data_IF_667922019585
#
_entry.id   IF_667922019585
#
_cell.length_a   1.000
_cell.length_b   1.000
_cell.length_c   1.000
_cell.angle_alpha   90.00
_cell.angle_beta   90.00
_cell.angle_gamma   90.00
#
_symmetry.space_group_name_H-M   'P 1'
#
loop_
_entity.id
_entity.type
_entity.pdbx_description
1 polymer ?
#
# COMPACT_ATOMS: atom_id res chain seq x y z
N UNK A 1 13.13 -24.15 -74.69
CA UNK A 1 13.31 -23.47 -73.40
C UNK A 1 12.36 -23.22 -72.79
N UNK A 2 12.49 -23.61 -71.80
CA UNK A 2 11.81 -23.95 -70.16
C UNK A 2 12.08 -22.96 -69.36
N UNK A 3 10.60 -21.78 -69.49
CA UNK A 3 10.58 -20.88 -68.38
C UNK A 3 10.39 -21.88 -67.08
N UNK A 4 11.62 -21.57 -66.12
CA UNK A 4 10.63 -22.32 -64.93
C UNK A 4 10.51 -20.61 -63.88
N UNK A 5 8.96 -20.92 -63.66
CA UNK A 5 8.59 -19.75 -62.78
C UNK A 5 8.32 -20.47 -61.47
N UNK A 6 9.56 -19.39 -60.40
CA UNK A 6 10.06 -19.74 -59.16
C UNK A 6 8.68 -18.80 -58.42
N UNK A 7 7.60 -19.56 -58.02
CA UNK A 7 7.20 -18.94 -57.00
C UNK A 7 7.04 -18.58 -55.58
N UNK A 8 7.33 -17.89 -55.06
CA UNK A 8 7.68 -17.02 -54.01
C UNK A 8 7.03 -17.01 -53.43
N UNK A 9 6.88 -18.10 -52.59
CA UNK A 9 5.75 -18.44 -51.40
C UNK A 9 6.07 -17.34 -49.63
N UNK A 10 5.34 -16.19 -49.82
CA UNK A 10 5.73 -15.50 -48.58
C UNK A 10 4.82 -16.00 -47.29
N UNK A 11 5.48 -16.65 -46.65
CA UNK A 11 5.03 -16.81 -45.52
C UNK A 11 4.73 -16.17 -44.65
N UNK A 12 4.14 -15.39 -44.74
CA UNK A 12 3.58 -14.14 -43.79
C UNK A 12 3.31 -15.16 -41.86
N UNK A 13 4.59 -15.16 -41.23
CA UNK A 13 4.52 -15.82 -40.28
C UNK A 13 4.03 -14.44 -39.11
N UNK A 14 2.55 -14.51 -39.03
CA UNK A 14 1.64 -13.92 -37.92
C UNK A 14 2.35 -14.38 -36.73
N UNK A 15 3.51 -13.75 -36.36
CA UNK A 15 4.03 -14.55 -35.04
C UNK A 15 2.47 -13.96 -33.93
N UNK A 16 2.27 -14.95 -33.78
CA UNK A 16 1.09 -14.35 -32.13
C UNK A 16 2.43 -14.05 -31.16
N UNK A 17 2.62 -12.23 -31.00
CA UNK A 17 2.83 -12.02 -30.06
C UNK A 17 2.15 -12.50 -28.88
N UNK A 18 2.58 -13.06 -27.90
CA UNK A 18 2.18 -13.17 -26.75
C UNK A 18 2.35 -12.20 -26.16
N UNK A 19 1.43 -11.20 -25.73
CA UNK A 19 0.89 -10.04 -24.79
C UNK A 19 1.89 -10.33 -23.60
N UNK A 20 3.01 -9.81 -23.33
CA UNK A 20 3.77 -9.56 -22.63
C UNK A 20 2.80 -9.30 -21.16
N UNK A 21 3.01 -10.01 -20.12
CA UNK A 21 2.18 -9.55 -19.16
C UNK A 21 2.90 -8.06 -18.46
N UNK A 22 2.01 -7.46 -17.80
CA UNK A 22 2.32 -6.41 -17.07
C UNK A 22 3.17 -7.12 -15.66
N UNK A 23 4.36 -6.64 -15.32
CA UNK A 23 5.02 -7.56 -13.97
C UNK A 23 4.40 -6.10 -12.75
N UNK A 24 3.79 -6.46 -11.58
CA UNK A 24 3.26 -5.86 -10.84
C UNK A 24 4.25 -6.38 -9.47
N UNK A 25 4.55 -5.31 -8.96
CA UNK A 25 5.35 -5.89 -7.66
C UNK A 25 4.46 -5.43 -6.26
N UNK A 26 3.82 -5.42 -5.36
CA UNK A 26 2.91 -5.57 -4.10
C UNK A 26 3.24 -6.06 -2.48
N UNK A 27 3.91 -5.13 -2.17
CA UNK A 27 4.07 -5.53 -0.76
C UNK A 27 2.79 -6.63 0.04
N UNK A 28 2.73 -7.38 1.44
CA UNK A 28 1.78 -8.32 1.58
C UNK A 28 1.13 -7.31 2.96
N UNK A 29 0.24 -7.52 2.79
CA UNK A 29 -0.71 -6.65 3.90
C UNK A 29 -2.14 -5.89 2.88
N UNK A 30 -3.03 -5.04 3.23
CA UNK A 30 -3.70 -4.34 2.35
C UNK A 30 -3.44 -3.80 1.16
N UNK A 31 -1.98 -3.64 1.02
CA UNK A 31 -1.61 -3.07 -0.90
C UNK A 31 -2.22 -4.82 -1.43
N UNK A 32 -1.61 -6.43 -0.83
CA UNK A 32 -2.30 -7.03 -1.61
C UNK A 32 -3.59 -7.49 -1.79
N UNK A 33 -4.43 -6.80 -1.06
CA UNK A 33 -6.13 -7.22 -0.97
C UNK A 33 -6.25 -5.98 -2.36
N UNK A 34 -5.54 -5.01 -2.89
CA UNK A 34 -6.28 -4.38 -4.00
C UNK A 34 -6.14 -5.36 -5.71
N UNK A 35 -4.78 -6.08 -5.47
CA UNK A 35 -4.59 -7.06 -7.34
C UNK A 35 -5.62 -7.84 -6.87
N UNK A 36 -6.71 -8.69 -5.83
CA UNK A 36 -7.05 -9.88 -6.13
C UNK A 36 -8.15 -9.92 -7.07
N UNK A 37 -8.40 -9.08 -7.84
CA UNK A 37 -9.52 -9.25 -9.09
C UNK A 37 -8.47 -8.77 -10.34
N UNK A 38 -7.54 -8.66 -10.60
CA UNK A 38 -6.83 -8.38 -11.29
C UNK A 38 -6.40 -9.94 -12.63
N UNK A 39 -7.01 -9.86 -13.82
CA UNK A 39 -6.90 -11.40 -14.47
C UNK A 39 -5.45 -11.51 -14.79
N UNK A 40 -4.65 -12.71 -14.27
CA UNK A 40 -3.48 -13.18 -13.98
C UNK A 40 -3.09 -13.34 -15.45
N UNK A 41 -3.95 -13.71 -16.38
CA UNK A 41 -3.50 -13.66 -18.01
C UNK A 41 -3.06 -12.34 -18.73
N UNK A 42 -3.07 -11.45 -17.75
CA UNK A 42 -2.61 -9.95 -18.45
C UNK A 42 -1.34 -9.40 -16.89
N UNK A 43 -1.78 -9.42 -16.54
CA UNK A 43 -0.79 -9.30 -14.84
C UNK A 43 -0.19 -10.41 -14.55
N UNK A 44 1.17 -10.36 -14.09
CA UNK A 44 2.07 -11.04 -13.05
C UNK A 44 2.26 -10.25 -12.24
N UNK A 45 1.66 -10.85 -11.22
CA UNK A 45 1.80 -9.90 -9.60
C UNK A 45 3.11 -11.19 -8.66
N UNK A 46 3.81 -10.18 -8.11
CA UNK A 46 4.99 -10.61 -7.08
C UNK A 46 4.49 -10.35 -5.78
N UNK A 47 4.09 -10.81 -5.03
CA UNK A 47 4.17 -10.56 -3.59
C UNK A 47 4.88 -10.50 -2.53
N UNK A 48 5.40 -9.68 -1.74
CA UNK A 48 6.96 -9.67 -1.23
C UNK A 48 6.34 -8.93 0.25
N UNK A 49 8.03 -9.51 0.87
CA UNK A 49 7.78 -8.96 2.24
C UNK A 49 8.94 -8.18 2.65
N UNK A 50 8.59 -7.37 3.14
CA UNK A 50 9.53 -6.23 4.02
C UNK A 50 9.72 -5.03 3.03
N UNK A 51 10.60 -3.77 3.08
CA UNK A 51 10.91 -3.38 2.24
C UNK A 51 12.08 -2.83 1.30
N UNK A 52 12.84 -4.05 1.08
CA UNK A 52 14.40 -4.21 0.73
C UNK A 52 13.79 -5.02 -0.94
N UNK A 53 12.90 -5.11 -1.31
CA UNK A 53 12.74 -6.19 -2.50
C UNK A 53 11.98 -4.79 -3.26
N UNK A 54 10.68 -3.62 -2.68
CA UNK A 54 10.65 -2.65 -3.15
C UNK A 54 11.80 -2.02 -3.79
N UNK A 55 12.75 -1.48 -2.75
CA UNK A 55 13.65 -0.22 -2.74
C UNK A 55 14.64 -1.40 -4.14
N UNK A 56 14.98 -2.63 -3.92
CA UNK A 56 15.61 -3.47 -5.37
C UNK A 56 14.89 -3.08 -6.65
N UNK A 57 13.97 -2.94 -6.64
CA UNK A 57 12.22 -3.03 -8.02
C UNK A 57 12.52 -1.59 -8.52
N UNK A 58 12.42 -0.72 -7.30
CA UNK A 58 12.31 0.95 -8.01
C UNK A 58 13.79 1.23 -8.44
N UNK A 59 15.12 0.63 -7.94
CA UNK A 59 16.48 1.19 -8.29
C UNK A 59 16.55 0.37 -9.57
N UNK A 60 16.36 -0.63 -9.92
CA UNK A 60 16.61 -1.29 -11.13
C UNK A 60 15.71 -1.20 -11.86
N UNK A 61 14.01 -0.88 -11.96
CA UNK A 61 13.23 -0.29 -13.15
C UNK A 61 12.83 -2.02 -13.39
N UNK A 62 12.72 -3.35 -12.28
CA UNK A 62 12.44 -4.52 -12.91
C UNK A 62 11.05 -4.65 -13.11
N UNK A 63 10.10 -4.19 -12.66
CA UNK A 63 9.03 -4.51 -12.71
C UNK A 63 8.43 -3.31 -13.44
N UNK A 64 7.04 -3.26 -14.53
CA UNK A 64 6.07 -1.75 -14.77
C UNK A 64 5.77 -1.95 -13.73
N UNK A 65 4.73 -2.00 -12.88
CA UNK A 65 4.36 -1.25 -11.54
C UNK A 65 4.50 -1.68 -10.34
N UNK A 66 4.97 -1.30 -9.13
CA UNK A 66 5.04 -1.24 -7.84
C UNK A 66 3.89 -0.47 -7.13
N UNK A 67 3.19 -1.35 -6.42
CA UNK A 67 2.45 -0.73 -5.24
C UNK A 67 3.61 -0.21 -4.14
N UNK A 68 3.64 0.41 -2.97
CA UNK A 68 4.65 0.43 -2.17
C UNK A 68 3.83 1.65 -1.17
N UNK A 69 4.50 1.74 -0.30
CA UNK A 69 4.29 2.99 0.82
C UNK A 69 4.70 4.24 0.12
N UNK A 70 3.91 5.11 0.60
CA UNK A 70 3.76 6.32 -0.39
C UNK A 70 5.35 7.27 -0.27
N UNK A 71 5.44 7.47 0.69
CA UNK A 71 6.87 7.95 1.63
C UNK A 71 8.09 7.13 0.98
N UNK A 72 7.92 5.76 0.83
CA UNK A 72 8.99 5.13 0.19
C UNK A 72 9.41 5.77 -1.11
N UNK A 73 8.27 5.73 -1.95
CA UNK A 73 7.98 6.00 -3.28
C UNK A 73 8.19 7.44 -3.89
N UNK A 74 7.98 8.11 -2.92
CA UNK A 74 8.72 9.57 -2.98
C UNK A 74 9.90 9.94 -2.92
N UNK A 75 10.81 8.89 -1.71
CA UNK A 75 12.05 8.77 -1.68
C UNK A 75 12.94 8.49 -2.85
N UNK A 76 12.44 7.51 -3.37
CA UNK A 76 12.98 6.64 -4.11
C UNK A 76 13.02 7.40 -5.75
N UNK A 77 11.73 8.30 -6.40
CA UNK A 77 11.85 9.27 -7.62
C UNK A 77 12.84 10.55 -7.73
N UNK A 78 13.07 10.75 -5.87
CA UNK A 78 14.05 11.50 -5.52
C UNK A 78 15.59 10.94 -5.98
N UNK A 79 15.82 9.75 -6.12
CA UNK A 79 17.06 9.39 -6.55
C UNK A 79 17.17 8.87 -8.22
N UNK A 80 15.89 8.35 -8.38
CA UNK A 80 16.20 7.38 -9.51
C UNK A 80 15.02 8.09 -10.80
N UNK A 81 14.41 8.70 -10.79
CA UNK A 81 13.10 9.09 -11.31
C UNK A 81 12.87 8.26 -13.17
N UNK A 82 12.44 6.88 -12.25
CA UNK A 82 12.06 5.23 -13.28
C UNK A 82 10.61 5.37 -13.32
N UNK A 83 9.90 6.02 -11.85
CA UNK A 83 8.67 5.72 -11.38
C UNK A 83 7.85 6.84 -11.67
N UNK A 84 6.69 7.16 -11.78
CA UNK A 84 5.80 7.95 -11.54
C UNK A 84 4.90 7.75 -10.46
N UNK A 85 3.92 7.98 -9.54
CA UNK A 85 2.75 8.06 -8.95
C UNK A 85 1.20 8.43 -9.70
N UNK A 86 0.88 6.77 -10.09
CA UNK A 86 -0.32 7.41 -10.51
C UNK A 86 -1.82 7.19 -9.65
N UNK A 87 -1.98 6.58 -8.70
CA UNK A 87 -2.84 6.46 -8.06
C UNK A 87 -2.24 6.51 -7.05
N UNK A 88 -3.09 6.67 -5.42
CA UNK A 88 -3.09 5.95 -4.20
C UNK A 88 -4.60 5.17 -4.59
N UNK A 89 -3.82 4.30 -3.45
CA UNK A 89 -4.34 2.49 -3.60
C UNK A 89 -5.35 2.19 -2.34
N UNK A 90 -4.51 2.60 -1.06
CA UNK A 90 -4.13 2.41 0.20
C UNK A 90 -4.43 3.67 1.53
N UNK A 91 -5.49 3.75 1.65
CA UNK A 91 -5.18 5.06 2.22
C UNK A 91 -5.31 4.34 3.94
N UNK A 92 -5.32 5.39 5.45
CA UNK A 92 -5.01 4.87 6.45
C UNK A 92 -5.50 3.92 7.18
N UNK A 93 -4.77 2.95 7.52
CA UNK A 93 -5.36 1.70 8.14
C UNK A 93 -4.65 1.09 9.27
N UNK A 94 -3.81 1.93 9.97
CA UNK A 94 -2.99 2.08 11.09
C UNK A 94 -3.39 1.99 12.58
N UNK A 95 -3.21 1.35 13.39
CA UNK A 95 -4.42 1.20 14.67
C UNK A 95 -3.16 0.87 15.95
N UNK A 96 -3.63 1.41 17.02
CA UNK A 96 -2.93 1.03 18.56
C UNK A 96 -4.04 0.20 19.03
N UNK A 97 -3.25 -1.17 19.26
CA UNK A 97 -4.12 -2.16 20.15
C UNK A 97 -3.79 -2.16 21.60
N UNK A 98 -4.78 -2.65 22.27
CA UNK A 98 -4.52 -3.16 23.97
C UNK A 98 -5.72 -3.40 24.21
N UNK A 99 -5.76 -4.72 25.75
CA UNK A 99 -6.77 -5.53 26.08
C UNK A 99 -7.07 -4.60 27.41
N UNK A 100 -5.88 -3.50 27.98
CA UNK A 100 -5.88 -3.31 29.01
C UNK A 100 -7.16 -2.41 29.63
N UNK A 101 -7.83 -2.08 28.33
CA UNK A 101 -8.56 -0.42 28.78
C UNK A 101 -9.89 -0.75 28.65
N UNK A 102 -11.18 -0.70 29.28
CA UNK A 102 -12.42 -0.75 28.97
C UNK A 102 -12.46 -0.24 27.83
N UNK A 103 -12.40 1.13 27.56
CA UNK A 103 -12.29 1.77 26.63
C UNK A 103 -10.84 2.83 26.07
N UNK A 104 -10.48 2.28 24.94
CA UNK A 104 -9.01 2.87 24.78
C UNK A 104 -9.40 3.67 23.78
N UNK A 105 -8.82 5.16 24.57
CA UNK A 105 -8.25 6.37 23.65
C UNK A 105 -7.20 6.95 23.38
N UNK A 106 -7.05 8.24 22.69
CA UNK A 106 -5.95 8.84 22.73
C UNK A 106 -5.01 9.22 23.60
N UNK A 107 -5.73 9.78 25.23
CA UNK A 107 -5.33 10.53 26.12
C UNK A 107 -4.75 9.32 27.26
N UNK A 108 -5.28 8.07 26.67
CA UNK A 108 -4.73 6.90 27.45
C UNK A 108 -3.56 6.70 27.05
N UNK A 109 -2.43 7.12 25.87
CA UNK A 109 -1.18 7.17 25.58
C UNK A 109 -0.43 7.56 26.56
N UNK A 110 -0.61 8.86 27.07
CA UNK A 110 0.44 9.53 27.87
C UNK A 110 1.31 9.16 28.52
N UNK A 111 2.55 9.44 28.80
CA UNK A 111 3.72 8.55 29.54
C UNK A 111 3.47 6.62 29.40
N UNK A 112 2.81 6.70 28.74
CA UNK A 112 2.97 4.80 27.78
C UNK A 112 4.39 4.07 27.61
N UNK A 113 4.94 3.34 27.61
CA UNK A 113 5.46 2.07 26.81
C UNK A 113 4.14 1.74 25.33
N UNK A 114 4.32 1.91 24.49
CA UNK A 114 4.49 1.35 23.24
C UNK A 114 5.18 0.97 22.22
N UNK A 115 4.73 -0.18 21.55
CA UNK A 115 5.49 -1.10 20.85
C UNK A 115 5.24 -0.43 18.98
N UNK A 116 6.23 -0.12 18.21
CA UNK A 116 5.70 0.21 17.09
C UNK A 116 6.85 -0.49 16.18
N UNK A 117 5.96 -0.80 14.74
CA UNK A 117 6.87 -1.06 13.57
C UNK A 117 7.28 -0.18 12.52
N UNK A 118 7.91 -0.37 11.88
CA UNK A 118 7.93 0.43 10.75
C UNK A 118 8.85 2.24 11.13
N UNK A 119 9.64 1.68 11.57
CA UNK A 119 10.83 2.86 12.28
C UNK A 119 11.02 3.85 10.95
N UNK A 120 10.72 5.11 10.61
CA UNK A 120 10.59 6.52 9.54
C UNK A 120 10.01 5.84 8.68
N UNK A 121 8.68 4.89 8.78
CA UNK A 121 7.95 4.84 7.66
C UNK A 121 6.59 5.24 7.98
N UNK A 122 5.73 5.36 6.81
CA UNK A 122 4.09 5.90 7.15
C UNK A 122 3.56 5.91 8.60
N UNK A 123 3.70 4.48 9.44
CA UNK A 123 2.55 3.88 10.92
C UNK A 123 3.73 5.21 11.57
N UNK A 124 4.58 5.07 11.47
CA UNK A 124 6.40 5.89 12.41
C UNK A 124 5.71 7.65 12.10
N UNK A 125 5.44 7.40 10.97
CA UNK A 125 5.17 9.20 10.78
C UNK A 125 3.53 9.99 11.38
N UNK A 126 2.74 9.17 11.28
CA UNK A 126 1.62 9.27 11.23
C UNK A 126 1.07 9.29 12.72
N UNK A 127 1.95 8.29 13.24
CA UNK A 127 1.93 8.01 14.72
C UNK A 127 2.92 9.64 15.66
N UNK A 128 3.70 9.89 15.12
CA UNK A 128 4.27 10.99 15.48
C UNK A 128 3.54 12.56 15.55
N UNK A 129 2.64 12.59 14.58
CA UNK A 129 2.28 13.58 13.76
C UNK A 129 0.99 13.83 15.05
N UNK A 130 0.33 12.70 15.11
CA UNK A 130 -0.87 12.80 16.12
C UNK A 130 -0.13 13.21 17.57
N UNK A 131 0.70 11.78 17.74
CA UNK A 131 1.18 12.16 19.94
C UNK A 131 1.24 13.86 19.97
N UNK A 132 2.30 15.18 18.71
CA UNK A 132 2.62 16.20 18.76
C UNK A 132 1.71 16.74 18.82
N UNK A 133 0.22 16.90 17.77
CA UNK A 133 -0.45 17.44 18.00
C UNK A 133 -1.50 17.36 19.33
N UNK A 134 -1.30 16.55 20.20
CA UNK A 134 -1.81 16.20 21.57
C UNK A 134 -1.26 16.45 22.75
N UNK A 135 0.08 16.78 22.52
CA UNK A 135 1.08 17.39 23.56
C UNK A 135 1.00 15.83 24.15
N UNK A 136 1.27 14.37 23.42
CA UNK A 136 1.61 13.21 24.17
C UNK A 136 2.48 12.91 24.20
N UNK A 137 3.22 12.08 25.95
CA UNK A 137 4.92 11.97 25.74
C UNK A 137 4.81 10.39 25.72
N UNK A 138 4.99 9.62 25.10
CA UNK A 138 5.16 8.17 25.06
C UNK A 138 6.59 7.51 25.06
N UNK A 139 6.68 6.48 25.48
CA UNK A 139 8.19 5.66 24.79
C UNK A 139 7.87 4.84 23.99
N UNK A 140 8.64 5.17 22.84
CA UNK A 140 9.15 4.09 21.86
C UNK A 140 9.58 2.82 21.61
N UNK A 141 9.20 1.67 21.60
CA UNK A 141 9.99 0.48 21.24
C UNK A 141 9.81 0.33 20.26
N UNK A 142 11.03 0.03 18.99
CA UNK A 142 10.23 -0.65 17.69
C UNK A 142 10.87 -1.67 17.58
N UNK A 143 10.07 -2.53 16.46
CA UNK A 143 10.18 -3.78 16.07
C UNK A 143 9.94 -3.58 14.09
N UNK A 144 10.60 -4.57 13.91
CA UNK A 144 11.02 -4.43 12.13
C UNK A 144 9.73 -4.91 11.43
N UNK A 145 9.01 -5.86 12.00
CA UNK A 145 7.82 -5.90 11.32
C UNK A 145 6.29 -5.56 11.86
N UNK A 146 5.03 -5.66 11.27
CA UNK A 146 3.80 -6.16 11.89
C UNK A 146 3.08 -7.23 12.61
N UNK A 147 3.70 -8.09 11.86
CA UNK A 147 4.31 -9.78 12.18
C UNK A 147 4.67 -9.88 13.92
N UNK A 148 5.98 -9.09 13.78
CA UNK A 148 6.90 -8.51 15.70
C UNK A 148 5.92 -8.43 16.33
N UNK A 149 4.95 -7.22 16.19
CA UNK A 149 4.23 -6.48 16.60
C UNK A 149 3.19 -7.38 17.51
N UNK A 150 2.57 -7.75 16.29
CA UNK A 150 1.52 -8.82 16.64
C UNK A 150 1.64 -9.82 17.61
N UNK A 151 3.04 -10.70 17.62
CA UNK A 151 3.29 -11.56 17.98
C UNK A 151 3.94 -11.31 19.74
N UNK A 152 4.35 -9.62 19.45
CA UNK A 152 4.33 -9.46 21.07
C UNK A 152 2.89 -8.72 21.82
N UNK A 153 1.87 -8.63 21.15
CA UNK A 153 0.40 -8.63 21.32
C UNK A 153 0.15 -9.76 22.20
N UNK A 154 -0.10 -10.66 21.25
CA UNK A 154 -0.71 -12.01 21.04
C UNK A 154 -0.06 -12.81 22.95
N UNK A 155 1.62 -12.61 22.80
CA UNK A 155 2.41 -12.98 24.40
C UNK A 155 1.37 -12.39 25.59
N UNK A 156 1.28 -11.23 25.08
CA UNK A 156 0.90 -10.03 26.72
C UNK A 156 -0.12 -8.94 26.03
N UNK A 157 -1.42 -9.09 26.02
CA UNK A 157 -2.76 -8.31 25.20
C UNK A 157 -2.49 -7.00 26.13
N UNK A 158 -2.39 -7.29 27.44
CA UNK A 158 -2.31 -5.27 28.19
C UNK A 158 -0.82 -4.42 27.79
N UNK A 159 0.05 -5.07 26.37
CA UNK A 159 1.03 -4.28 25.81
C UNK A 159 -0.10 -2.87 25.70
N UNK A 160 0.41 -1.84 24.94
CA UNK A 160 0.04 -1.23 23.77
C UNK A 160 0.75 -1.41 22.30
N UNK A 161 0.18 -1.34 21.31
CA UNK A 161 0.91 -2.29 20.29
C UNK A 161 0.39 -1.68 19.01
N UNK A 162 1.35 -0.95 18.05
CA UNK A 162 0.86 -0.81 17.03
C UNK A 162 0.92 -1.45 15.98
N UNK A 163 -0.32 -1.90 15.09
CA UNK A 163 -0.92 -2.89 13.95
C UNK A 163 -1.24 -2.03 12.44
N UNK A 164 -1.61 -2.92 11.48
CA UNK A 164 -2.24 -2.43 10.52
C UNK A 164 -3.17 -3.84 10.23
N UNK A 165 -3.81 -3.36 8.86
CA UNK A 165 -4.89 -4.44 8.31
C UNK A 165 -4.07 -5.36 7.39
N UNK A 166 -4.15 -6.38 7.85
CA UNK A 166 -4.82 -7.43 8.26
C UNK A 166 -4.84 -7.75 9.54
N UNK A 167 -3.75 -7.52 10.36
CA UNK A 167 -3.45 -7.92 11.49
C UNK A 167 -4.21 -7.88 12.66
N UNK A 168 -5.19 -6.63 12.54
CA UNK A 168 -5.96 -6.00 13.71
C UNK A 168 -7.03 -7.43 13.77
N UNK A 169 -7.89 -7.46 11.94
CA UNK A 169 -8.45 -8.24 12.42
C UNK A 169 -8.41 -9.55 12.44
N UNK A 170 -7.48 -10.08 12.47
CA UNK A 170 -6.08 -11.38 13.24
C UNK A 170 -6.44 -11.41 14.47
N UNK A 171 -6.20 -10.59 15.23
CA UNK A 171 -5.42 -10.45 16.65
C UNK A 171 -6.87 -9.98 17.17
N UNK A 172 -8.08 -9.43 16.53
CA UNK A 172 -9.42 -9.79 17.31
C UNK A 172 -9.83 -10.70 17.46
N UNK A 173 -9.53 -11.32 16.43
CA UNK A 173 -10.25 -13.05 16.40
C UNK A 173 -9.42 -13.79 17.30
N UNK A 174 -8.34 -13.94 17.70
CA UNK A 174 -7.09 -14.86 18.45
C UNK A 174 -7.66 -13.98 20.22
N UNK A 175 -8.09 -12.95 20.29
CA UNK A 175 -7.80 -12.26 21.84
C UNK A 175 -9.19 -11.25 21.27
N UNK A 176 -10.33 -11.46 21.52
CA UNK A 176 -11.71 -10.94 21.44
C UNK A 176 -11.92 -9.06 22.48
N UNK A 177 -11.39 -9.36 23.77
CA UNK A 177 -11.19 -8.28 24.05
C UNK A 177 -10.16 -7.24 23.29
N UNK A 178 -9.94 -7.55 23.22
CA UNK A 178 -8.83 -6.24 21.90
C UNK A 178 -9.57 -5.27 21.70
N UNK A 179 -9.49 -3.89 21.89
CA UNK A 179 -9.64 -2.33 21.98
C UNK A 179 -8.77 -1.91 20.87
N UNK A 180 -9.04 -0.39 20.40
CA UNK A 180 -8.33 -0.17 19.71
C UNK A 180 -8.62 0.96 19.27
N UNK A 181 -7.60 1.60 19.10
CA UNK A 181 -7.56 3.20 18.28
C UNK A 181 -7.31 3.20 16.75
N UNK A 182 -7.90 3.89 16.25
CA UNK A 182 -8.03 3.95 15.05
C UNK A 182 -7.27 5.62 14.35
N UNK A 183 -5.99 5.42 14.22
CA UNK A 183 -5.44 6.46 13.71
C UNK A 183 -5.95 7.39 12.70
N UNK A 184 -6.49 6.40 11.61
CA UNK A 184 -7.45 7.58 10.20
C UNK A 184 -8.04 8.27 11.01
N UNK A 185 -8.81 7.42 11.89
CA UNK A 185 -10.37 8.63 12.50
C UNK A 185 -9.45 9.73 12.73
N UNK A 186 -8.54 9.70 13.70
CA UNK A 186 -8.00 10.52 14.46
C UNK A 186 -7.42 11.80 13.58
N UNK A 187 -6.66 11.37 12.46
CA UNK A 187 -6.30 11.80 11.60
C UNK A 187 -7.08 13.07 10.44
N UNK A 188 -7.77 12.17 10.29
CA UNK A 188 -9.29 13.09 9.86
C UNK A 188 -10.15 14.32 10.42
N UNK A 189 -10.09 13.69 11.28
CA UNK A 189 -10.29 15.14 12.50
C UNK A 189 -9.11 16.04 12.76
N UNK A 190 -8.09 15.83 12.46
CA UNK A 190 -6.57 17.50 12.56
C UNK A 190 -6.88 17.62 10.92
N UNK A 191 -7.22 17.25 9.78
CA UNK A 191 -6.84 17.43 8.26
C UNK A 191 -8.00 18.00 7.72
N UNK A 192 -9.45 18.06 8.56
CA UNK A 192 -10.41 18.36 7.52
C UNK A 192 -11.09 17.44 6.47
N UNK A 193 -10.77 16.09 7.25
CA UNK A 193 -11.41 14.58 6.73
C UNK A 193 -10.71 14.50 5.81
N UNK A 194 -9.65 15.00 5.53
CA UNK A 194 -8.60 14.19 4.34
C UNK A 194 -8.23 12.72 4.79
N UNK A 195 -7.95 12.14 3.83
CA UNK A 195 -7.25 10.82 4.37
C UNK A 195 -5.52 10.80 4.35
N UNK A 196 -4.77 10.30 5.19
CA UNK A 196 -3.54 9.63 4.90
C UNK A 196 -3.16 8.83 3.85
N UNK A 197 -2.13 9.04 2.94
CA UNK A 197 -1.81 8.19 1.21
C UNK A 197 -1.19 6.81 1.78
N UNK A 198 -1.58 6.06 2.67
CA UNK A 198 -0.48 4.63 3.06
C UNK A 198 0.04 4.14 2.01
N UNK A 199 -0.21 3.85 1.00
CA UNK A 199 0.34 3.14 -0.01
C UNK A 199 -0.28 3.50 -1.50
N UNK A 200 0.62 3.78 -2.68
CA UNK A 200 0.41 4.67 -4.33
C UNK A 200 0.87 3.26 -4.84
N UNK A 201 0.26 3.47 -6.15
CA UNK A 201 0.62 2.78 -7.52
C UNK A 201 1.98 3.89 -8.19
N UNK A 202 2.75 2.94 -8.36
CA UNK A 202 3.69 3.84 -9.21
C UNK A 202 4.03 3.19 -10.39
N UNK A 203 4.16 3.82 -11.72
CA UNK A 203 4.61 3.27 -12.74
C UNK A 203 5.67 3.52 -13.41
N UNK A 204 5.64 2.18 -14.38
CA UNK A 204 7.53 2.50 -15.14
C UNK A 204 7.07 4.09 -16.28
N UNK A 205 7.64 4.90 -16.13
CA UNK A 205 8.10 5.54 -17.09
C UNK A 205 8.02 4.99 -18.77
N UNK A 206 8.18 4.11 -18.70
CA UNK A 206 9.04 3.13 -20.11
C UNK A 206 7.14 2.11 -20.47
N UNK A 207 6.46 2.53 -19.92
CA UNK A 207 4.84 2.22 -20.35
C UNK A 207 3.95 3.01 -20.66
N UNK A 208 3.53 3.23 -22.09
CA UNK A 208 2.40 3.86 -22.45
C UNK A 208 1.20 4.33 -21.97
N UNK A 209 0.80 5.32 -22.15
CA UNK A 209 -0.74 5.56 -21.54
C UNK A 209 -2.06 4.64 -21.65
N UNK A 210 -1.95 3.98 -22.57
CA UNK A 210 -2.56 3.24 -23.07
C UNK A 210 -2.71 1.73 -21.80
N UNK A 211 -1.74 1.58 -21.81
CA UNK A 211 -0.63 -0.16 -20.35
C UNK A 211 -1.55 0.74 -19.27
N UNK A 212 -0.70 2.09 -18.82
CA UNK A 212 -1.34 2.94 -17.21
C UNK A 212 -2.87 2.88 -17.60
N UNK A 213 -3.45 3.46 -17.95
CA UNK A 213 -5.13 3.63 -17.71
C UNK A 213 -5.54 2.39 -18.04
N UNK A 214 -5.24 1.32 -18.96
CA UNK A 214 -5.73 0.30 -18.47
C UNK A 214 -5.20 -1.12 -17.07
N UNK A 215 -4.20 -0.40 -17.14
CA UNK A 215 -4.03 -0.84 -15.45
C UNK A 215 -4.60 -0.21 -14.53
N UNK A 216 -4.70 0.76 -14.70
CA UNK A 216 -5.65 1.84 -13.12
C UNK A 216 -7.11 1.17 -13.60
N UNK A 217 -7.77 0.94 -14.89
CA UNK A 217 -9.35 1.10 -14.97
C UNK A 217 -9.45 -0.96 -14.59
N UNK A 218 -8.47 -1.65 -14.62
CA UNK A 218 -8.07 -3.20 -13.63
C UNK A 218 -8.38 -2.97 -13.10
N UNK A 219 -7.34 -2.29 -12.07
CA UNK A 219 -7.16 -2.09 -10.53
C UNK A 219 -8.19 -1.24 -9.44
N UNK A 220 -9.06 -0.12 -10.56
CA UNK A 220 -10.29 0.34 -9.47
C UNK A 220 -11.14 -0.63 -9.21
N UNK A 221 -11.54 -1.53 -10.60
CA UNK A 221 -12.74 -2.64 -10.71
C UNK A 221 -11.82 -3.63 -9.71
N UNK A 222 -10.52 -3.99 -9.53
CA UNK A 222 -10.07 -5.40 -8.47
C UNK A 222 -10.46 -4.72 -7.25
N UNK A 223 -9.89 -3.46 -7.11
CA UNK A 223 -9.65 -2.94 -5.35
C UNK A 223 -11.87 -2.88 -5.67
N UNK A 224 -13.01 -2.59 -6.40
CA UNK A 224 -14.32 -2.53 -5.90
C UNK A 224 -14.77 -3.69 -6.14
N UNK A 225 -14.53 -4.96 -6.36
CA UNK A 225 -14.85 -6.28 -6.75
C UNK A 225 -14.03 -6.62 -5.56
N UNK A 226 -13.10 -6.73 -4.27
CA UNK A 226 -12.85 -6.60 -3.40
C UNK A 226 -13.34 -6.23 -2.40
N UNK A 227 -13.93 -4.64 -2.38
CA UNK A 227 -14.57 -3.96 -1.28
C UNK A 227 -16.43 -4.92 -1.04
N UNK A 228 -16.71 -5.57 -2.77
CA UNK A 228 -17.66 -6.10 -2.74
C UNK A 228 -17.69 -7.32 -2.08
N UNK A 229 -16.56 -7.77 -1.44
CA UNK A 229 -16.41 -9.43 -1.14
C UNK A 229 -16.81 -10.30 -1.45
N UNK A 230 -16.59 -10.38 -2.91
CA UNK A 230 -16.67 -11.75 -3.81
C UNK A 230 -15.98 -12.42 -3.61
N UNK A 231 -16.63 -14.09 -3.06
CA UNK A 231 -16.08 -14.83 -2.61
C UNK A 231 -14.73 -15.68 -3.08
N UNK A 232 -14.92 -15.70 -4.54
CA UNK A 232 -13.69 -16.25 -5.16
C UNK A 232 -12.56 -15.33 -4.75
N UNK A 233 -12.72 -14.16 -4.58
CA UNK A 233 -11.07 -13.16 -4.31
C UNK A 233 -11.05 -13.58 -2.79
N UNK A 234 -12.06 -13.40 -1.71
CA UNK A 234 -11.58 -14.16 -0.32
C UNK A 234 -11.13 -15.44 -0.44
N UNK A 235 -11.41 -16.34 -1.27
CA UNK A 235 -10.50 -17.43 -1.23
C UNK A 235 -9.20 -17.39 -2.06
N UNK A 236 -9.05 -16.57 -2.98
CA UNK A 236 -7.66 -16.26 -3.38
C UNK A 236 -6.46 -15.86 -2.49
N UNK A 237 -7.38 -14.80 -1.68
CA UNK A 237 -6.68 -13.77 -1.14
C UNK A 237 -6.22 -14.45 0.31
N UNK A 238 -6.95 -15.45 0.40
CA UNK A 238 -6.30 -16.82 1.70
C UNK A 238 -5.53 -17.68 0.94
N UNK A 239 -5.66 -18.13 -0.35
CA UNK A 239 -4.62 -18.61 -1.02
C UNK A 239 -3.06 -17.92 -1.42
N UNK A 240 -3.46 -16.74 -1.26
CA UNK A 240 -2.15 -16.31 -1.07
C UNK A 240 -1.14 -15.86 0.40
N UNK A 241 -1.61 -16.56 0.99
CA UNK A 241 -1.95 -16.31 2.24
C UNK A 241 -1.55 -15.00 3.35
N UNK A 242 -2.83 -13.87 2.30
CA UNK A 242 -2.81 -12.76 2.67
C UNK A 242 -3.33 -12.58 4.30
N UNK A 243 -3.88 -13.90 5.02
CA UNK A 243 -4.59 -14.30 6.09
C UNK A 243 -5.08 -15.60 6.06
N UNK A 244 -5.42 -16.50 6.84
CA UNK A 244 -5.58 -17.68 6.93
C UNK A 244 -7.45 -18.13 6.57
N UNK A 245 -8.02 -17.12 6.77
CA UNK A 245 -9.60 -17.18 6.82
C UNK A 245 -10.10 -16.35 6.26
N UNK A 246 -11.39 -16.58 5.50
CA UNK A 246 -12.20 -15.55 5.05
C UNK A 246 -13.01 -14.69 5.63
N UNK A 247 -13.63 -15.00 6.84
CA UNK A 247 -14.25 -14.00 7.35
C UNK A 247 -13.00 -13.26 8.18
N UNK A 248 -12.10 -13.29 8.54
CA UNK A 248 -10.83 -12.52 9.15
C UNK A 248 -10.43 -11.83 7.70
N UNK A 249 -9.99 -12.05 6.35
CA UNK A 249 -10.07 -11.34 5.16
C UNK A 249 -11.28 -10.12 5.22
N UNK A 250 -12.16 -10.64 5.42
CA UNK A 250 -13.86 -9.63 5.20
C UNK A 250 -13.35 -8.75 6.20
N UNK A 251 -13.24 -9.09 7.14
CA UNK A 251 -13.18 -8.02 8.13
C UNK A 251 -12.51 -6.60 8.22
N UNK A 252 -11.02 -7.40 7.39
CA UNK A 252 -9.43 -6.70 7.11
C UNK A 252 -10.12 -5.91 5.72
N UNK A 253 -11.04 -6.09 4.67
CA UNK A 253 -10.81 -5.28 3.81
C UNK A 253 -11.77 -4.24 4.26
N UNK A 254 -13.07 -4.33 4.99
CA UNK A 254 -13.95 -3.38 5.50
C UNK A 254 -12.97 -1.93 6.10
N UNK A 255 -12.10 -2.33 6.69
CA UNK A 255 -11.32 -1.29 7.67
C UNK A 255 -9.86 -1.18 6.99
N UNK A 256 -9.62 -1.94 5.84
CA UNK A 256 -8.50 -1.56 5.06
C UNK A 256 -8.48 -0.09 3.95
N UNK A 257 -9.75 0.55 4.13
CA UNK A 257 -9.50 1.37 3.58
C UNK A 257 -9.05 1.67 1.85
N UNK A 258 -9.47 0.72 1.48
CA UNK A 258 -9.17 0.27 -0.12
C UNK A 258 -9.77 0.95 -1.47
N UNK A 259 -9.45 2.38 -1.54
CA UNK A 259 -10.02 3.06 -2.83
C UNK A 259 -8.58 3.30 -3.87
N UNK A 260 -9.17 3.61 -5.06
CA UNK A 260 -8.18 4.06 -6.22
C UNK A 260 -8.45 5.40 -6.46
N UNK A 261 -7.46 6.29 -5.77
CA UNK A 261 -7.74 8.19 -6.66
C UNK A 261 -6.47 7.85 -6.94
N UNK A 262 -6.94 8.98 -8.33
CA UNK A 262 -5.56 9.30 -9.08
C UNK A 262 -4.92 10.03 -8.40
N UNK A 263 -3.46 9.83 -9.04
CA UNK A 263 -2.58 10.86 -7.89
C UNK A 263 -2.81 12.52 -7.49
N UNK A 264 -3.11 12.94 -8.84
CA UNK A 264 -2.96 14.06 -9.28
C UNK A 264 -4.36 14.65 -8.27
N UNK A 265 -5.45 14.09 -8.53
CA UNK A 265 -6.70 14.15 -7.88
C UNK A 265 -6.87 14.38 -6.04
N UNK A 266 -5.48 13.43 -5.68
CA UNK A 266 -5.42 13.21 -4.54
C UNK A 266 -4.31 14.49 -3.91
N UNK A 267 -4.19 14.79 -4.55
CA UNK A 267 -3.06 15.85 -4.27
C UNK A 267 -3.04 16.83 -3.23
N UNK A 268 -4.05 17.23 -3.08
CA UNK A 268 -3.93 18.21 -1.81
C UNK A 268 -3.76 17.34 -0.05
N UNK A 269 -4.49 16.02 -0.44
CA UNK A 269 -4.15 14.67 1.05
C UNK A 269 -2.54 14.32 0.78
N UNK A 270 -1.88 14.18 -0.75
CA UNK A 270 -0.44 14.15 -0.39
C UNK A 270 0.46 15.50 -0.35
N UNK A 271 0.23 16.32 -0.47
CA UNK A 271 0.97 17.64 0.09
C UNK A 271 0.91 18.01 1.57
N UNK A 272 -0.42 17.70 2.05
CA UNK A 272 -0.93 17.79 3.63
C UNK A 272 0.37 16.64 3.88
N UNK A 273 0.18 15.31 3.74
CA UNK A 273 1.14 14.21 4.46
C UNK A 273 2.56 14.82 3.72
N UNK A 274 2.98 15.31 2.97
CA UNK A 274 4.45 15.40 2.35
C UNK A 274 4.76 16.97 2.87
N UNK A 275 4.14 17.38 3.57
CA UNK A 275 4.56 18.72 4.57
C UNK A 275 4.89 18.08 6.27
N UNK A 276 3.50 17.35 6.51
CA UNK A 276 3.96 16.49 7.91
C UNK A 276 5.32 15.99 7.86
N UNK A 277 6.03 15.10 6.41
CA UNK A 277 7.00 14.59 6.78
C UNK A 277 7.97 15.29 6.89
N UNK A 278 8.27 16.62 6.08
CA UNK A 278 9.15 17.50 5.96
C UNK A 278 9.27 18.36 7.06
N UNK A 279 8.61 18.31 8.13
CA UNK A 279 8.24 19.18 9.22
C UNK A 279 9.10 18.03 10.34
N UNK A 280 8.67 16.85 10.30
CA UNK A 280 9.27 15.58 11.00
C UNK A 280 10.76 15.41 10.84
N UNK A 281 10.98 14.80 9.16
CA UNK A 281 12.40 14.72 8.81
C UNK A 281 12.44 14.32 7.62
N UNK A 282 12.80 15.82 6.47
CA UNK A 282 12.85 15.57 5.50
C UNK A 282 13.67 14.47 4.33
N UNK A 283 14.60 13.92 5.21
CA UNK A 283 15.43 12.96 4.47
C UNK A 283 14.80 11.45 4.43
N UNK A 284 13.10 11.49 4.84
CA UNK A 284 12.13 10.12 4.81
C UNK A 284 11.78 10.36 3.40
N UNK A 285 11.92 11.33 2.28
CA UNK A 285 11.54 11.84 1.35
C UNK A 285 11.98 12.44 0.32
N UNK A 286 13.50 12.24 0.18
CA UNK A 286 14.72 12.90 -0.64
C UNK A 286 14.27 14.29 -0.14
N UNK A 287 13.73 15.36 0.90
CA UNK A 287 14.21 16.54 1.16
C UNK A 287 13.20 17.42 0.82
N UNK A 288 12.29 17.59 0.10
CA UNK A 288 11.74 18.34 -0.79
C UNK A 288 10.67 17.92 -1.12
N UNK A 289 9.65 18.88 -1.31
CA UNK A 289 8.64 18.05 -2.28
C UNK A 289 9.03 18.23 -4.06
N UNK A 290 7.85 16.75 -4.28
CA UNK A 290 7.96 16.49 -5.72
C UNK A 290 7.98 17.55 -6.63
N UNK A 291 8.13 17.58 -7.94
CA UNK A 291 7.84 18.41 -8.71
C UNK A 291 6.11 17.65 -9.83
N UNK A 292 6.02 18.00 -10.43
CA UNK A 292 4.64 18.22 -11.32
C UNK A 292 4.94 16.61 -11.96
N UNK A 293 6.22 15.90 -12.12
CA UNK A 293 6.79 14.98 -12.86
C UNK A 293 6.42 13.61 -12.07
N UNK A 294 6.52 13.99 -11.08
CA UNK A 294 6.53 12.78 -9.94
C UNK A 294 4.82 11.84 -10.67
N UNK A 295 4.06 12.77 -10.90
CA UNK A 295 2.27 12.41 -10.73
C UNK A 295 1.94 12.09 -12.14
N UNK A 296 1.65 11.06 -12.37
CA UNK A 296 1.47 10.77 -13.41
C UNK A 296 -0.06 11.38 -13.70
N UNK A 297 -0.38 11.81 -15.06
CA UNK A 297 -1.07 12.76 -15.46
C UNK A 297 -1.78 12.18 -17.14
N UNK A 298 -3.17 11.92 -17.37
CA UNK A 298 -3.70 11.82 -18.27
C UNK A 298 -4.28 12.80 -19.42
N UNK A 299 -2.89 13.16 -20.15
CA UNK A 299 -2.84 14.27 -21.20
C UNK A 299 -3.81 13.78 -22.79
N UNK A 300 -4.99 13.91 -22.30
CA UNK A 300 -5.86 13.82 -23.11
C UNK A 300 -6.16 14.52 -23.60
#
# INVERSE_FOLDING_TARGET
MKKCLMILLIVMMYGCQSKEQLNILVPQGSPAMTILGLDQSIYKVDVVNGPDPLVAAFGSGSHDAIIAPTNLGLKLYQSKDLYQCAAIVVWGNYHLVSSRFESFTIDDLNNQDIIVFGQNQTSDIILKHILAFYNITVTITYVDSVANASALYVNNPNQIVMVAEPSLSQLKALVPETKHIDLQTIYQSLHHDQSFPQAALFVHRDLTEDQIRKLIDNLELSIHDVNDEKDDLLSYGVSLGIVNDKNILKNAISSSHLALILALDAKDELDTYIEIILDLNPALIGGSMPDLSFYWSDES
#
